data_IF_865321850317
#
_entry.id   IF_865321850317
#
_cell.length_a   1.000
_cell.length_b   1.000
_cell.length_c   1.000
_cell.angle_alpha   90.00
_cell.angle_beta   90.00
_cell.angle_gamma   90.00
#
_symmetry.space_group_name_H-M   'P 1'
#
loop_
_entity.id
_entity.type
_entity.pdbx_description
1 polymer ?
#
# COMPACT_ATOMS: atom_id res chain seq x y z
N UNK A 1 -6.14 -5.41 -13.09
CA UNK A 1 -6.77 -6.56 -12.17
C UNK A 1 -5.68 -7.97 -11.64
N UNK A 2 -5.43 -8.00 -10.37
CA UNK A 2 -4.02 -9.24 -9.83
C UNK A 2 -4.97 -10.35 -10.50
N UNK A 3 -4.45 -11.44 -11.38
CA UNK A 3 -5.07 -13.10 -11.51
C UNK A 3 -4.44 -13.44 -10.64
N UNK A 4 -5.43 -14.53 -9.79
CA UNK A 4 -5.69 -15.45 -8.69
C UNK A 4 -5.41 -16.53 -9.27
N UNK A 5 -4.79 -17.60 -8.41
CA UNK A 5 -4.42 -19.04 -9.19
C UNK A 5 -4.99 -20.26 -7.90
N UNK A 6 -5.58 -21.28 -8.14
CA UNK A 6 -5.88 -21.66 -7.02
C UNK A 6 -4.60 -22.95 -7.13
N UNK A 7 -4.36 -24.10 -5.74
CA UNK A 7 -3.39 -24.45 -5.74
C UNK A 7 -3.31 -25.51 -6.67
N UNK A 8 -4.01 -26.04 -7.41
CA UNK A 8 -4.00 -26.92 -8.52
C UNK A 8 -3.18 -26.31 -9.72
N UNK A 9 -3.32 -24.85 -9.84
CA UNK A 9 -3.09 -24.30 -10.85
C UNK A 9 -1.60 -23.68 -10.75
N UNK A 10 -1.33 -23.57 -9.36
CA UNK A 10 0.23 -23.61 -9.04
C UNK A 10 1.32 -24.30 -9.29
N UNK A 11 0.85 -26.07 -9.31
CA UNK A 11 1.41 -27.18 -9.24
C UNK A 11 1.89 -27.19 -10.98
N UNK A 12 0.82 -26.68 -11.97
CA UNK A 12 0.90 -26.86 -13.20
C UNK A 12 2.01 -25.73 -13.97
N UNK A 13 2.07 -25.04 -13.05
CA UNK A 13 2.78 -23.86 -13.29
C UNK A 13 3.98 -23.89 -12.41
N UNK A 14 4.44 -24.57 -11.51
CA UNK A 14 5.45 -24.77 -10.67
C UNK A 14 6.48 -25.93 -11.20
N UNK A 15 7.23 -26.02 -12.18
CA UNK A 15 7.92 -27.17 -12.19
C UNK A 15 8.93 -27.36 -11.28
N UNK A 16 9.00 -29.04 -10.90
CA UNK A 16 9.45 -29.67 -9.44
C UNK A 16 8.59 -29.90 -8.65
N UNK A 17 6.90 -28.84 -8.05
CA UNK A 17 6.30 -28.97 -6.76
C UNK A 17 5.36 -30.02 -7.93
N UNK A 18 5.82 -31.37 -6.61
CA UNK A 18 5.35 -32.70 -7.29
C UNK A 18 3.83 -32.43 -6.17
N UNK A 19 3.38 -31.95 -5.48
CA UNK A 19 2.59 -32.29 -4.54
C UNK A 19 1.78 -31.18 -4.02
N UNK A 20 0.13 -31.12 -3.56
CA UNK A 20 -0.45 -30.26 -3.06
C UNK A 20 0.17 -30.40 -1.29
N UNK A 21 0.32 -31.59 -1.18
CA UNK A 21 0.90 -31.34 0.62
C UNK A 21 2.43 -30.88 0.50
N UNK A 22 2.90 -30.62 -0.52
CA UNK A 22 4.47 -29.99 -0.41
C UNK A 22 4.09 -28.29 -0.55
N UNK A 23 3.21 -27.91 -1.48
CA UNK A 23 2.73 -26.37 -1.52
C UNK A 23 1.83 -26.14 -0.13
N UNK A 24 1.56 -26.94 0.09
CA UNK A 24 0.47 -26.19 1.65
C UNK A 24 1.72 -26.41 2.99
N UNK A 25 2.69 -27.00 3.28
CA UNK A 25 3.53 -27.36 4.06
C UNK A 25 4.29 -25.73 3.97
N UNK A 26 4.88 -25.35 2.69
CA UNK A 26 5.50 -24.37 2.04
C UNK A 26 4.82 -23.10 2.79
N UNK A 27 3.42 -22.66 1.87
CA UNK A 27 2.44 -21.95 2.27
C UNK A 27 2.35 -21.42 3.92
N UNK A 28 2.07 -22.70 4.80
CA UNK A 28 2.03 -23.02 6.01
C UNK A 28 3.50 -22.45 7.32
N UNK A 29 4.29 -23.01 6.63
CA UNK A 29 5.91 -22.30 6.71
C UNK A 29 5.67 -20.72 6.47
N UNK A 30 5.50 -20.28 5.26
CA UNK A 30 5.68 -18.77 5.07
C UNK A 30 4.85 -18.23 5.84
N UNK A 31 3.74 -18.42 6.04
CA UNK A 31 2.78 -17.59 7.00
C UNK A 31 2.98 -18.06 8.41
N UNK A 32 3.56 -18.72 8.97
CA UNK A 32 4.10 -18.51 10.15
C UNK A 32 5.13 -17.73 10.48
N UNK A 33 6.47 -18.54 9.92
CA UNK A 33 7.67 -17.71 10.39
C UNK A 33 8.57 -16.36 9.20
N UNK A 34 7.56 -16.30 8.18
CA UNK A 34 8.19 -15.06 7.63
C UNK A 34 6.79 -13.59 7.69
N UNK A 35 5.95 -14.56 8.92
CA UNK A 35 4.69 -13.43 8.34
C UNK A 35 4.06 -13.18 7.20
N UNK A 36 4.11 -13.93 6.48
CA UNK A 36 3.37 -13.45 4.89
C UNK A 36 1.90 -13.89 5.15
N UNK A 37 1.33 -12.67 4.69
CA UNK A 37 -0.54 -12.96 4.19
C UNK A 37 -0.61 -13.84 3.05
N UNK A 38 -1.13 -14.84 2.89
CA UNK A 38 -1.85 -14.41 1.36
C UNK A 38 -3.20 -14.83 1.27
N UNK A 39 -3.39 -14.50 -0.02
CA UNK A 39 -4.97 -13.72 -0.22
C UNK A 39 -6.05 -15.36 -0.47
N UNK A 40 -7.05 -14.98 0.35
CA UNK A 40 -8.23 -15.96 0.27
C UNK A 40 -9.63 -15.99 -0.64
N UNK A 41 -9.93 -16.62 -1.07
CA UNK A 41 -11.12 -16.93 -1.74
C UNK A 41 -12.05 -17.32 -1.47
N UNK A 42 -13.66 -17.38 -1.48
CA UNK A 42 -14.82 -18.55 -1.69
C UNK A 42 -15.11 -19.00 -2.96
N UNK A 43 -14.23 -20.30 -2.75
CA UNK A 43 -14.52 -21.12 -4.53
C UNK A 43 -15.89 -21.91 -3.78
N UNK A 44 -17.09 -22.32 -5.04
CA UNK A 44 -18.09 -22.98 -4.72
C UNK A 44 -17.42 -24.08 -5.11
N UNK A 45 -17.71 -25.27 -4.60
CA UNK A 45 -17.65 -26.85 -4.85
C UNK A 45 -19.05 -27.22 -4.78
N UNK A 46 -19.14 -28.34 -5.74
CA UNK A 46 -20.68 -29.46 -5.48
C UNK A 46 -19.68 -30.70 -4.58
N UNK A 47 -21.07 -30.85 -3.43
CA UNK A 47 -20.66 -32.00 -2.83
C UNK A 47 -21.98 -33.05 -3.22
N UNK A 48 -21.04 -34.36 -3.71
CA UNK A 48 -22.56 -35.25 -3.86
C UNK A 48 -22.89 -35.97 -2.43
N UNK A 49 -23.94 -35.73 -1.97
CA UNK A 49 -24.64 -37.05 -0.49
C UNK A 49 -25.34 -37.59 -1.89
N UNK A 50 -25.62 -39.18 -1.07
CA UNK A 50 -26.29 -39.94 -2.20
C UNK A 50 -27.82 -39.62 -2.28
N UNK A 51 -28.43 -38.91 -1.94
CA UNK A 51 -29.20 -38.21 -2.21
C UNK A 51 -29.60 -36.96 -2.86
N UNK A 52 -28.77 -35.79 -2.69
CA UNK A 52 -28.60 -34.68 -3.07
C UNK A 52 -27.21 -33.77 -3.67
N UNK A 53 -27.69 -33.04 -4.81
CA UNK A 53 -25.94 -32.53 -4.77
C UNK A 53 -26.23 -30.89 -3.98
N UNK A 54 -25.62 -31.05 -3.37
CA UNK A 54 -25.28 -29.35 -2.86
C UNK A 54 -24.19 -28.68 -3.12
N UNK A 55 -24.02 -27.43 -3.33
CA UNK A 55 -23.56 -26.18 -3.60
C UNK A 55 -22.96 -26.13 -2.31
N UNK A 56 -21.94 -25.94 -1.93
CA UNK A 56 -21.11 -25.51 -0.74
C UNK A 56 -19.98 -24.44 -1.03
N UNK A 57 -19.39 -23.35 -0.32
CA UNK A 57 -18.70 -22.89 -0.32
C UNK A 57 -17.48 -23.14 0.37
N UNK A 58 -15.99 -23.22 0.02
CA UNK A 58 -14.96 -22.95 0.57
C UNK A 58 -14.12 -21.92 0.65
N UNK A 59 -13.09 -21.44 2.03
CA UNK A 59 -12.68 -20.61 2.25
C UNK A 59 -11.32 -21.01 1.07
N UNK A 60 -10.51 -20.65 0.53
CA UNK A 60 -9.37 -21.55 -0.30
C UNK A 60 -8.30 -20.37 -0.44
N UNK A 61 -7.19 -20.80 -0.17
CA UNK A 61 -5.98 -20.10 -0.43
C UNK A 61 -5.87 -19.59 -1.96
N UNK A 62 -5.24 -18.68 -2.33
CA UNK A 62 -5.16 -18.41 -3.44
C UNK A 62 -4.13 -17.81 -3.43
N UNK A 63 -3.19 -17.95 -5.11
CA UNK A 63 -1.72 -17.66 -5.00
C UNK A 63 -1.47 -16.39 -6.57
N UNK A 64 -0.73 -15.35 -6.09
CA UNK A 64 -0.42 -14.14 -7.21
C UNK A 64 0.47 -14.95 -8.30
N UNK A 65 0.38 -14.01 -9.63
CA UNK A 65 1.14 -14.37 -10.21
C UNK A 65 2.63 -14.37 -9.60
N UNK A 66 3.63 -13.53 -8.68
CA UNK A 66 4.54 -13.29 -8.14
C UNK A 66 5.03 -13.98 -7.42
N UNK A 67 4.19 -14.65 -6.58
CA UNK A 67 4.12 -16.33 -5.48
C UNK A 67 4.35 -17.00 -6.17
N UNK A 68 3.61 -17.68 -7.55
CA UNK A 68 3.98 -18.44 -8.41
C UNK A 68 5.66 -18.84 -8.85
N UNK A 69 5.84 -16.98 -9.27
CA UNK A 69 7.36 -16.98 -9.79
C UNK A 69 8.47 -17.20 -8.31
N UNK A 70 8.16 -16.56 -7.29
CA UNK A 70 8.80 -16.67 -5.92
C UNK A 70 8.80 -18.25 -6.18
N UNK A 71 8.31 -18.89 -6.03
CA UNK A 71 7.79 -20.79 -5.99
C UNK A 71 8.77 -21.27 -6.67
N UNK A 72 8.80 -20.58 -8.29
CA UNK A 72 9.81 -21.64 -9.23
C UNK A 72 11.20 -21.14 -8.89
N UNK A 73 11.76 -19.79 -8.32
CA UNK A 73 12.81 -19.68 -7.45
C UNK A 73 13.13 -20.16 -5.95
N UNK A 74 12.20 -20.86 -5.47
CA UNK A 74 12.51 -21.13 -4.30
C UNK A 74 12.89 -23.01 -5.08
N UNK A 75 12.34 -23.47 -5.84
CA UNK A 75 13.00 -24.75 -6.08
C UNK A 75 14.29 -25.08 -6.58
N UNK A 76 14.60 -24.17 -7.47
CA UNK A 76 15.86 -23.78 -8.03
C UNK A 76 17.05 -23.51 -7.01
N UNK A 77 17.02 -22.77 -5.47
CA UNK A 77 17.75 -22.33 -4.24
C UNK A 77 17.48 -23.35 -3.61
N UNK A 78 16.59 -24.57 -3.08
CA UNK A 78 16.59 -25.66 -2.66
C UNK A 78 17.83 -26.65 -2.66
N UNK A 79 18.72 -26.63 -3.53
CA UNK A 79 19.51 -27.85 -3.93
C UNK A 79 20.66 -26.50 -3.03
N UNK A 80 20.80 -25.90 -2.95
CA UNK A 80 22.32 -24.65 -2.83
C UNK A 80 22.07 -24.23 -1.40
N UNK A 81 20.75 -23.85 -0.64
CA UNK A 81 20.69 -23.05 0.33
C UNK A 81 19.57 -24.24 1.27
N UNK A 82 19.16 -24.89 1.09
CA UNK A 82 17.80 -25.59 2.05
C UNK A 82 16.88 -24.93 1.52
N UNK A 83 15.65 -25.87 2.18
CA UNK A 83 14.15 -25.32 1.74
C UNK A 83 13.80 -24.43 2.82
N UNK A 84 13.96 -24.38 3.82
CA UNK A 84 13.55 -23.09 4.70
C UNK A 84 14.21 -21.80 4.69
N UNK A 85 15.34 -21.66 4.62
CA UNK A 85 16.14 -20.48 3.73
C UNK A 85 15.98 -20.16 2.55
N UNK A 86 15.47 -20.91 1.56
CA UNK A 86 15.13 -20.61 0.11
C UNK A 86 13.36 -20.01 0.71
N UNK A 87 12.67 -20.41 1.12
CA UNK A 87 11.17 -19.58 1.76
C UNK A 87 11.88 -18.44 2.33
N UNK A 88 12.45 -18.50 3.05
CA UNK A 88 12.71 -17.20 3.99
C UNK A 88 13.42 -16.10 2.93
N UNK A 89 14.24 -16.34 2.47
CA UNK A 89 14.87 -15.63 1.20
C UNK A 89 13.99 -14.77 0.24
N UNK A 90 12.81 -15.15 0.06
CA UNK A 90 11.85 -14.89 -1.16
C UNK A 90 10.45 -13.88 -0.51
N UNK A 91 10.21 -14.98 0.44
CA UNK A 91 8.90 -14.36 1.52
C UNK A 91 9.10 -13.86 2.34
N UNK A 92 10.03 -14.10 3.28
CA UNK A 92 10.20 -12.77 4.73
C UNK A 92 11.19 -11.61 3.95
N UNK A 93 10.09 -10.23 4.18
CA UNK A 93 10.40 -9.23 4.27
C UNK A 93 11.93 -8.87 5.20
N UNK A 94 11.76 -9.26 6.49
CA UNK A 94 12.84 -9.32 7.37
C UNK A 94 14.14 -10.44 7.17
N UNK A 95 14.12 -11.55 6.37
CA UNK A 95 15.17 -12.04 6.08
C UNK A 95 16.25 -11.52 5.56
N UNK A 96 16.35 -10.57 4.88
CA UNK A 96 17.52 -9.64 4.08
C UNK A 96 18.47 -8.94 5.51
N UNK A 97 17.79 -8.38 6.17
CA UNK A 97 18.40 -7.48 7.35
C UNK A 97 18.85 -8.59 8.08
N UNK A 98 18.29 -9.96 8.76
CA UNK A 98 18.81 -10.58 9.93
C UNK A 98 19.94 -11.50 9.10
N UNK A 99 19.83 -11.40 7.87
CA UNK A 99 21.38 -12.20 7.44
C UNK A 99 22.84 -11.34 6.83
N UNK A 100 22.04 -9.77 7.40
CA UNK A 100 23.48 -9.05 7.28
C UNK A 100 24.51 -8.58 8.49
N UNK A 101 25.46 -8.42 8.42
CA UNK A 101 25.99 -7.94 9.21
C UNK A 101 26.00 -6.88 9.83
N UNK A 102 26.56 -6.31 11.01
CA UNK A 102 25.69 -5.12 11.40
C UNK A 102 26.34 -4.08 10.88
N UNK A 103 27.47 -4.06 10.04
CA UNK A 103 28.20 -2.99 8.87
C UNK A 103 27.25 -2.39 8.32
N UNK A 104 26.28 -3.76 7.43
CA UNK A 104 26.06 -3.87 6.20
C UNK A 104 24.39 -3.26 6.48
N UNK A 105 23.54 -3.37 7.80
CA UNK A 105 22.65 -3.29 8.43
C UNK A 105 22.67 -1.53 9.00
N UNK A 106 23.62 -1.32 9.52
CA UNK A 106 23.87 0.08 9.77
C UNK A 106 23.85 1.05 8.28
N UNK A 107 24.66 0.40 7.50
CA UNK A 107 24.24 1.49 6.19
C UNK A 107 23.31 1.18 5.32
N UNK A 108 22.13 0.24 5.53
CA UNK A 108 21.02 -0.12 5.53
C UNK A 108 19.82 1.12 6.20
N UNK A 109 20.15 1.07 6.99
CA UNK A 109 19.77 1.81 8.05
C UNK A 109 19.57 2.80 7.91
N UNK A 110 20.75 3.26 7.35
CA UNK A 110 21.05 5.00 7.20
C UNK A 110 20.67 5.33 5.73
N UNK A 111 20.81 4.67 4.84
CA UNK A 111 20.27 4.81 3.05
C UNK A 111 18.44 4.90 3.54
N UNK A 112 17.94 3.96 4.45
CA UNK A 112 16.52 4.06 4.17
C UNK A 112 16.45 5.61 5.15
N UNK A 113 16.84 5.86 6.16
CA UNK A 113 16.78 6.89 6.87
C UNK A 113 16.87 8.81 5.92
N UNK A 114 17.79 8.41 5.07
CA UNK A 114 17.99 9.57 4.19
C UNK A 114 17.38 9.47 3.11
N UNK A 115 16.51 8.41 2.55
CA UNK A 115 15.59 8.79 1.96
C UNK A 115 14.38 9.28 2.24
N UNK A 116 14.04 9.00 3.72
CA UNK A 116 12.85 9.51 4.16
C UNK A 116 12.84 10.65 4.38
N UNK A 117 14.75 11.07 5.02
CA UNK A 117 14.39 12.66 5.37
C UNK A 117 14.58 13.72 3.77
N UNK A 118 14.86 13.03 3.01
CA UNK A 118 15.12 13.86 1.69
C UNK A 118 12.99 13.80 0.96
N UNK A 119 12.19 12.86 1.30
CA UNK A 119 10.95 12.68 1.01
C UNK A 119 10.12 13.45 1.98
N UNK A 120 10.58 14.15 3.05
CA UNK A 120 10.39 14.79 4.29
C UNK A 120 10.23 15.86 3.87
N UNK A 121 11.81 16.16 3.69
CA UNK A 121 12.15 17.73 3.04
C UNK A 121 11.30 18.05 1.44
N UNK A 122 11.12 17.99 0.68
CA UNK A 122 10.15 17.61 -0.77
C UNK A 122 8.98 17.90 0.06
N UNK A 123 8.17 17.33 0.77
CA UNK A 123 7.26 17.76 1.40
C UNK A 123 6.73 19.03 2.44
N UNK A 124 7.82 19.24 3.02
CA UNK A 124 8.13 20.60 3.35
C UNK A 124 8.14 21.80 2.59
N UNK A 125 8.80 21.60 1.80
CA UNK A 125 9.56 22.36 0.81
C UNK A 125 7.75 22.84 -0.06
N UNK A 126 6.92 21.79 0.02
CA UNK A 126 5.69 22.02 -1.09
C UNK A 126 4.81 22.89 0.35
N UNK A 127 5.03 22.14 1.58
CA UNK A 127 3.62 22.86 2.24
C UNK A 127 4.28 24.36 2.43
N UNK A 128 5.42 24.93 2.47
CA UNK A 128 6.01 26.14 3.07
C UNK A 128 5.64 26.91 1.50
N UNK A 129 5.78 26.46 0.28
CA UNK A 129 5.03 27.12 -0.59
C UNK A 129 3.41 27.38 -0.77
N UNK A 130 2.76 26.38 -0.23
CA UNK A 130 1.11 26.62 0.03
C UNK A 130 0.84 27.38 1.12
N UNK A 131 1.85 27.46 2.35
CA UNK A 131 1.69 28.58 2.68
C UNK A 131 2.03 30.17 2.64
N UNK A 132 3.22 30.12 1.96
CA UNK A 132 2.97 31.19 1.18
C UNK A 132 2.35 32.08 0.09
N UNK A 133 1.61 30.89 -0.64
CA UNK A 133 0.46 31.61 -1.03
C UNK A 133 -0.72 31.67 -0.64
N UNK A 134 -1.08 30.91 0.39
CA UNK A 134 -2.00 31.48 1.55
C UNK A 134 -1.84 33.09 1.90
N UNK A 135 -0.75 32.81 2.63
CA UNK A 135 -0.37 33.93 3.60
C UNK A 135 -0.76 35.76 2.24
N UNK A 136 -0.50 35.19 0.99
CA UNK A 136 -0.66 36.35 -0.24
C UNK A 136 -2.39 36.34 0.17
N UNK A 137 -2.79 35.43 -0.37
CA UNK A 137 -4.23 35.29 -1.06
C UNK A 137 -5.06 36.25 0.14
N UNK A 138 -4.62 35.58 1.52
CA UNK A 138 -5.10 36.71 2.90
C UNK A 138 -4.99 37.93 2.99
N UNK A 139 -3.74 38.28 2.52
CA UNK A 139 -3.56 39.68 2.61
C UNK A 139 -4.51 40.47 1.40
N UNK A 140 -4.41 40.22 0.02
CA UNK A 140 -5.17 40.67 -0.84
C UNK A 140 -6.62 40.81 -0.58
N UNK A 141 -6.80 39.69 0.22
CA UNK A 141 -8.74 39.32 0.75
C UNK A 141 -9.08 40.50 1.89
N UNK A 142 -7.89 40.70 3.05
CA UNK A 142 -8.25 41.59 3.57
C UNK A 142 -8.13 43.35 3.21
N UNK A 143 -7.18 43.34 2.50
CA UNK A 143 -7.02 44.42 1.40
C UNK A 143 -8.52 45.51 0.87
N UNK A 144 -8.85 44.32 -0.16
CA UNK A 144 -10.51 44.35 -0.54
C UNK A 144 -11.63 44.74 0.24
N UNK A 145 -11.28 43.76 1.80
CA UNK A 145 -12.45 43.83 2.56
C UNK A 145 -12.46 45.69 2.99
N UNK A 146 -11.04 45.40 3.36
CA UNK A 146 -11.01 47.45 3.69
C UNK A 146 -11.24 48.44 2.47
N UNK A 147 -11.23 48.12 1.57
CA UNK A 147 -11.60 48.89 0.53
C UNK A 147 -13.12 48.66 0.57
N UNK A 148 -13.63 47.87 0.21
CA UNK A 148 -15.05 47.58 0.41
C UNK A 148 -15.73 48.38 1.55
N UNK A 149 -15.47 48.18 2.73
CA UNK A 149 -15.60 49.14 3.90
C UNK A 149 -15.68 50.50 3.80
N UNK A 150 -14.36 50.77 3.55
CA UNK A 150 -14.42 52.43 2.86
C UNK A 150 -15.48 52.36 1.59
N UNK A 151 -15.53 52.19 0.75
CA UNK A 151 -17.04 52.26 -0.42
C UNK A 151 -18.52 52.28 0.19
N UNK A 152 -18.31 50.95 1.17
CA UNK A 152 -19.99 51.67 1.91
C UNK A 152 -20.22 52.86 3.09
N UNK A 153 -19.15 53.51 3.20
CA UNK A 153 -19.13 54.00 3.99
C UNK A 153 -19.58 55.78 3.47
N UNK A 154 -18.90 55.64 2.13
CA UNK A 154 -18.83 57.07 1.36
C UNK A 154 -19.94 56.80 1.10
N UNK A 155 -20.53 56.06 0.64
CA UNK A 155 -22.26 55.45 -0.21
C UNK A 155 -23.29 55.88 0.68
N UNK A 156 -23.10 55.54 2.04
CA UNK A 156 -23.78 55.58 3.25
C UNK A 156 -23.65 57.27 3.57
N UNK A 157 -22.40 57.78 3.77
CA UNK A 157 -22.67 59.15 3.71
C UNK A 157 -23.02 60.15 3.09
N UNK A 158 -22.96 59.28 1.17
CA UNK A 158 -23.51 60.28 0.04
C UNK A 158 -24.59 60.50 -0.11
N UNK A 159 -25.37 59.01 0.08
CA UNK A 159 -26.94 58.71 0.26
C UNK A 159 -28.00 59.74 1.71
N UNK A 160 -27.66 59.94 2.70
CA UNK A 160 -27.67 60.42 3.90
C UNK A 160 -27.92 61.87 3.68
N UNK A 161 -26.87 62.68 2.28
CA UNK A 161 -26.78 64.22 1.76
C UNK A 161 -27.73 64.00 0.75
N UNK A 162 -28.39 63.38 0.10
CA UNK A 162 -29.13 63.54 -1.01
C UNK A 162 -30.45 63.38 -0.16
N UNK A 163 -30.89 63.26 1.43
CA UNK A 163 -32.53 63.43 1.48
C UNK A 163 -32.34 64.37 2.31
N UNK A 164 -31.15 65.15 2.95
CA UNK A 164 -31.29 66.56 3.31
C UNK A 164 -31.33 68.10 2.42
N UNK A 165 -30.92 67.65 1.24
CA UNK A 165 -31.32 68.61 0.30
C UNK A 165 -32.88 69.41 -0.04
N UNK A 166 -33.79 67.99 -0.11
CA UNK A 166 -35.12 68.20 -0.13
C UNK A 166 -36.15 68.80 0.66
N UNK A 167 -35.79 69.75 1.79
CA UNK A 167 -36.76 70.40 2.90
C UNK A 167 -36.34 71.80 2.78
#
# INVERSE_FOLDING_TARGET
MTDYFTAHDVLKKVEGLNSLSTLNKWANFIQKECDYQFHYDYIRFASHTRTKRTINHRKTRMFSLEEIQKFQKVIKLIPILGRNTSLRKLFDKKHHLDTMNHSELLTEIINQIEVKLANKEELFQALTKKYQQLERSYQTLEQRLAQLEESLSTQEQTSSGWFRRKR
#
